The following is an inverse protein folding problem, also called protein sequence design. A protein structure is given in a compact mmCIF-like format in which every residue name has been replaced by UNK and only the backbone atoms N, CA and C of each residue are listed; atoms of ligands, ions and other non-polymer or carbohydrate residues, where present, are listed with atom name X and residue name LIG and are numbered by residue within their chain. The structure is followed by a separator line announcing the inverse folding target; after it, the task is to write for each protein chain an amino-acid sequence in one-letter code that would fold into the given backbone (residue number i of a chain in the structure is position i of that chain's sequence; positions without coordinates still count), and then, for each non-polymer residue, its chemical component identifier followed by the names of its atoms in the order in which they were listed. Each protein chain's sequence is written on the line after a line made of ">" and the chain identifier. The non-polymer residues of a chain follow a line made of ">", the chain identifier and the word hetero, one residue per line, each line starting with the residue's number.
data_IF_878230174525
#
_entry.id   IF_878230174525
#
_cell.length_a   1.000
_cell.length_b   1.000
_cell.length_c   1.000
_cell.angle_alpha   90.00
_cell.angle_beta   90.00
_cell.angle_gamma   90.00
#
_symmetry.space_group_name_H-M   'P 1'
#
loop_
_entity.id
_entity.type
_entity.pdbx_description
1 polymer ?
#
# COMPACT_ATOMS: atom_id res chain seq x y z
N UNK A 1 -22.96 -4.54 -10.10
CA UNK A 1 -22.91 -3.49 -11.08
C UNK A 1 -21.89 -3.44 -10.87
N UNK A 2 -20.80 -3.61 -12.53
CA UNK A 2 -19.43 -3.75 -13.24
C UNK A 2 -19.42 -2.13 -13.19
N UNK A 3 -17.94 -2.11 -11.79
CA UNK A 3 -17.33 -0.58 -12.49
C UNK A 3 -16.35 -0.75 -13.49
N UNK A 4 -16.27 -0.05 -14.49
CA UNK A 4 -15.61 -0.39 -15.48
C UNK A 4 -13.55 0.10 -14.90
N UNK A 5 -12.81 -0.65 -14.24
CA UNK A 5 -11.17 -0.40 -13.73
C UNK A 5 -11.09 0.20 -15.11
N UNK A 6 -11.12 2.19 -14.95
CA UNK A 6 -10.59 2.70 -15.93
C UNK A 6 -8.95 2.63 -16.10
N UNK A 7 -8.87 2.46 -17.48
CA UNK A 7 -7.67 2.02 -17.80
C UNK A 7 -6.66 3.63 -17.52
N UNK A 8 -5.38 3.37 -17.00
CA UNK A 8 -4.85 4.60 -16.56
C UNK A 8 -4.85 5.08 -17.47
N UNK A 9 -4.75 6.50 -17.83
CA UNK A 9 -5.36 7.77 -19.08
C UNK A 9 -4.41 8.58 -18.73
N UNK A 10 -3.73 9.41 -19.94
CA UNK A 10 -2.43 10.23 -19.65
C UNK A 10 -1.15 9.89 -19.24
N UNK A 11 -0.27 10.42 -18.49
CA UNK A 11 1.08 10.19 -18.13
C UNK A 11 1.63 8.46 -17.08
N UNK A 12 0.30 8.09 -17.02
CA UNK A 12 0.29 6.84 -16.29
C UNK A 12 0.73 5.64 -17.42
N UNK A 13 -0.40 6.14 -18.44
CA UNK A 13 -0.03 4.80 -19.27
C UNK A 13 0.97 4.98 -20.40
N UNK A 14 1.67 6.22 -20.45
CA UNK A 14 2.87 6.76 -20.97
C UNK A 14 4.28 6.12 -19.96
N UNK A 15 4.28 6.39 -18.71
CA UNK A 15 5.03 5.48 -18.13
C UNK A 15 4.80 3.29 -18.07
N UNK A 16 3.48 3.51 -18.03
CA UNK A 16 3.64 1.76 -18.24
C UNK A 16 3.83 1.50 -19.30
N UNK A 17 4.00 1.93 -20.67
CA UNK A 17 4.44 1.45 -21.92
C UNK A 17 6.32 1.73 -22.14
N UNK A 18 7.05 2.45 -21.21
CA UNK A 18 8.17 2.48 -20.87
C UNK A 18 8.49 1.35 -19.84
N UNK A 19 7.61 1.08 -19.62
CA UNK A 19 8.47 -0.33 -18.17
C UNK A 19 8.41 -1.97 -19.27
N UNK A 20 9.16 -3.25 -19.03
CA UNK A 20 8.88 -3.92 -19.53
C UNK A 20 7.38 -4.96 -19.15
N UNK A 21 7.36 -5.97 -19.71
CA UNK A 21 6.26 -6.50 -19.17
C UNK A 21 6.28 -7.61 -18.23
N UNK A 22 7.10 -7.82 -17.11
CA UNK A 22 7.40 -8.10 -16.07
C UNK A 22 7.04 -7.42 -14.67
N UNK A 23 7.37 -6.06 -15.07
CA UNK A 23 7.20 -4.95 -13.89
C UNK A 23 5.70 -4.24 -14.50
N UNK A 24 5.49 -3.76 -15.43
CA UNK A 24 4.04 -3.69 -16.30
C UNK A 24 2.62 -4.14 -15.18
N UNK A 25 2.87 -5.85 -14.45
CA UNK A 25 1.53 -5.93 -13.93
C UNK A 25 1.46 -5.49 -12.69
N UNK A 26 3.13 -5.23 -11.98
CA UNK A 26 3.63 -4.53 -10.61
C UNK A 26 2.63 -3.15 -10.84
N UNK A 27 2.73 -2.36 -11.62
CA UNK A 27 2.94 -0.76 -11.70
C UNK A 27 1.33 -0.92 -12.13
N UNK A 28 0.61 -1.56 -12.90
CA UNK A 28 -1.17 -1.60 -13.03
C UNK A 28 -1.53 -1.56 -11.93
N UNK A 29 -1.55 -2.79 -10.52
CA UNK A 29 -1.74 -3.19 -9.34
C UNK A 29 -1.52 -1.46 -8.56
N UNK A 30 -0.43 -0.92 -8.57
CA UNK A 30 0.23 0.24 -7.76
C UNK A 30 -0.90 1.36 -8.84
N UNK A 31 -0.93 1.21 -9.98
CA UNK A 31 -1.77 2.94 -10.33
C UNK A 31 -2.99 2.00 -9.95
N UNK A 32 -3.66 1.09 -9.88
CA UNK A 32 -5.10 0.85 -9.69
C UNK A 32 -5.52 1.02 -8.32
N UNK A 33 -4.55 0.74 -7.28
CA UNK A 33 -4.30 1.26 -5.53
C UNK A 33 -4.73 2.89 -5.40
N UNK A 34 -4.08 3.46 -6.19
CA UNK A 34 -3.27 4.67 -5.98
C UNK A 34 -4.77 5.56 -6.76
N UNK A 35 -5.12 4.96 -7.57
CA UNK A 35 -6.23 5.67 -8.42
C UNK A 35 -7.44 4.97 -8.38
N UNK A 36 -7.64 4.28 -7.21
CA UNK A 36 -9.16 3.78 -6.40
C UNK A 36 -9.52 4.95 -5.99
N UNK A 37 -8.98 6.35 -5.43
CA UNK A 37 -9.44 7.23 -4.91
C UNK A 37 -8.42 8.39 -5.39
N UNK A 38 -9.15 9.04 -6.27
CA UNK A 38 -8.46 9.73 -7.36
C UNK A 38 -8.06 11.47 -6.58
N UNK A 39 -9.28 11.62 -6.04
CA UNK A 39 -10.05 12.84 -5.62
C UNK A 39 -8.87 12.94 -3.70
N UNK A 40 -7.85 11.65 -3.23
CA UNK A 40 -7.54 11.69 -2.41
C UNK A 40 -6.24 12.19 -2.03
N UNK A 41 -5.73 12.93 -1.22
CA UNK A 41 -4.32 13.46 -1.14
C UNK A 41 -3.03 12.01 -1.05
N UNK A 42 -2.31 12.58 -2.04
CA UNK A 42 -1.11 11.81 -2.08
C UNK A 42 -0.36 10.92 -0.98
N UNK A 43 -0.25 11.66 0.13
CA UNK A 43 0.46 11.33 1.40
C UNK A 43 -0.21 10.07 2.08
N UNK A 44 -1.31 10.06 2.35
CA UNK A 44 -2.19 9.23 3.14
C UNK A 44 -2.22 8.15 2.25
N UNK A 45 -2.55 7.75 0.79
CA UNK A 45 -2.53 6.75 -0.42
C UNK A 45 -1.20 6.09 -0.23
N UNK A 46 0.11 7.04 -0.52
CA UNK A 46 1.14 6.66 0.07
C UNK A 46 1.85 5.48 1.46
N UNK A 47 1.17 6.15 2.50
CA UNK A 47 1.45 5.64 3.33
C UNK A 47 0.67 3.85 3.55
N UNK A 48 -0.29 3.95 3.33
CA UNK A 48 -0.91 2.81 2.44
C UNK A 48 -0.17 1.58 1.97
N UNK A 49 0.45 2.33 0.82
CA UNK A 49 1.02 1.06 0.09
C UNK A 49 2.50 0.99 0.28
N UNK A 50 3.34 2.25 0.95
CA UNK A 50 4.42 1.82 1.22
C UNK A 50 4.81 1.37 2.46
N UNK A 51 6.01 1.06 3.08
CA UNK A 51 5.81 1.06 4.82
C UNK A 51 6.83 1.90 5.42
N UNK A 52 6.65 2.71 6.27
CA UNK A 52 6.98 3.34 7.53
C UNK A 52 7.07 4.88 7.15
N UNK A 53 8.36 5.69 6.53
CA UNK A 53 8.16 6.77 6.16
C UNK A 53 8.39 7.16 4.61
N UNK A 54 8.61 5.65 3.77
CA UNK A 54 9.38 5.77 2.60
C UNK A 54 8.35 6.38 1.30
N UNK A 55 7.24 6.77 1.18
CA UNK A 55 6.07 7.59 0.73
C UNK A 55 6.24 8.92 0.89
N UNK A 56 6.69 9.30 2.66
CA UNK A 56 6.98 10.92 2.51
C UNK A 56 8.51 11.20 1.96
N UNK A 57 9.29 9.95 2.74
CA UNK A 57 10.79 10.69 1.98
C UNK A 57 10.97 11.00 0.45
N UNK A 58 9.88 10.07 -0.55
CA UNK A 58 9.67 10.45 -1.88
C UNK A 58 9.38 11.41 -2.13
N UNK A 59 8.23 11.53 -1.22
CA UNK A 59 7.21 13.12 -1.67
C UNK A 59 8.27 14.10 -1.61
N UNK A 60 9.17 13.88 -0.61
CA UNK A 60 10.42 15.54 -0.32
C UNK A 60 11.44 15.00 -1.12
N UNK A 61 11.43 14.28 -2.19
CA UNK A 61 12.74 13.63 -2.85
C UNK A 61 12.18 14.23 -4.40
N UNK A 62 10.65 13.88 -4.50
CA UNK A 62 10.24 15.25 -5.65
C UNK A 62 10.17 16.51 -5.97
N UNK A 63 10.08 16.43 -4.86
CA UNK A 63 9.28 17.82 -4.45
C UNK A 63 7.76 18.37 -4.60
N UNK A 64 7.31 17.23 -4.09
CA UNK A 64 5.57 17.14 -4.00
C UNK A 64 5.23 17.76 -2.98
N UNK A 65 3.87 18.30 -2.54
CA UNK A 65 3.27 18.46 -1.44
C UNK A 65 2.22 17.25 -1.19
N UNK A 66 2.37 17.20 -0.10
CA UNK A 66 1.37 15.36 -0.16
C UNK A 66 0.01 15.62 0.03
N UNK A 67 -0.49 17.01 -0.20
CA UNK A 67 -1.86 16.99 -1.09
C UNK A 67 -2.02 16.91 -2.32
N UNK A 68 -1.07 17.15 -2.80
CA UNK A 68 -0.60 16.52 -4.37
C UNK A 68 -2.14 15.72 -4.92
N UNK A 69 -2.72 15.40 -6.15
CA UNK A 69 -3.59 14.65 -6.38
C UNK A 69 -2.77 13.65 -7.05
N UNK A 70 -2.96 12.51 -7.19
CA UNK A 70 -2.31 11.73 -7.98
C UNK A 70 -2.34 11.70 -9.35
N UNK A 71 -3.56 12.69 -9.96
CA UNK A 71 -3.67 12.91 -11.32
C UNK A 71 -2.61 13.84 -11.92
N UNK A 72 -2.07 14.60 -10.75
CA UNK A 72 -1.24 15.46 -11.32
C UNK A 72 0.20 15.21 -11.57
N UNK A 73 0.68 14.20 -11.15
CA UNK A 73 1.78 13.05 -11.55
C UNK A 73 1.90 13.02 -12.86
N UNK A 74 3.30 13.43 -13.81
CA UNK A 74 3.68 13.38 -14.48
C UNK A 74 4.55 11.89 -14.54
N UNK A 75 5.03 11.34 -15.95
CA UNK A 75 5.44 10.35 -16.15
C UNK A 75 6.74 9.72 -15.63
N UNK A 76 7.31 10.31 -15.46
CA UNK A 76 8.49 10.07 -15.00
C UNK A 76 8.56 10.44 -13.29
N UNK A 77 7.56 10.94 -12.49
CA UNK A 77 6.71 10.95 -11.52
C UNK A 77 6.90 9.44 -11.27
N UNK A 78 5.44 8.94 -12.18
CA UNK A 78 4.92 7.28 -11.62
C UNK A 78 6.29 6.82 -11.98
N UNK A 79 6.97 6.44 -12.82
CA UNK A 79 8.66 5.66 -12.85
C UNK A 79 9.09 5.52 -11.31
N UNK A 80 9.31 7.09 -11.09
CA UNK A 80 9.95 6.99 -9.91
C UNK A 80 9.31 6.55 -8.50
N UNK A 81 8.11 6.50 -8.82
CA UNK A 81 7.29 5.98 -7.56
C UNK A 81 7.44 4.70 -7.73
N UNK A 82 7.22 4.05 -8.71
CA UNK A 82 7.10 2.50 -8.81
C UNK A 82 8.40 1.77 -9.06
N UNK A 83 9.76 2.45 -8.87
CA UNK A 83 11.00 2.15 -8.73
C UNK A 83 11.52 1.99 -6.62
N UNK A 84 10.73 3.18 -6.25
CA UNK A 84 10.53 3.73 -4.95
C UNK A 84 9.91 2.41 -4.22
N UNK A 85 8.89 2.05 -4.78
CA UNK A 85 7.99 0.74 -4.56
C UNK A 85 8.29 -0.21 -4.78
N UNK A 86 8.91 -0.84 -6.07
CA UNK A 86 9.65 -2.35 -6.27
C UNK A 86 10.63 -2.59 -5.58
N UNK A 87 11.42 -1.25 -4.78
CA UNK A 87 12.13 -1.62 -3.77
C UNK A 87 11.90 -1.63 -2.41
N UNK A 88 10.86 -1.33 -2.29
CA UNK A 88 10.67 -1.41 -0.92
C UNK A 88 9.25 -2.50 -0.46
N UNK A 89 8.68 -2.96 -1.74
CA UNK A 89 7.40 -3.79 -1.71
C UNK A 89 8.50 -4.84 -1.63
N UNK A 90 8.05 -5.75 -0.38
CA UNK A 90 8.60 -6.73 -0.39
C UNK A 90 7.39 -7.56 -1.74
N UNK A 91 8.99 -8.40 -2.61
CA UNK A 91 8.04 -9.48 -3.34
C UNK A 91 6.46 -10.17 -2.66
N UNK A 92 5.43 -10.32 -3.33
CA UNK A 92 4.51 -10.98 -2.95
C UNK A 92 5.08 -12.44 -2.95
N UNK A 93 5.53 -13.11 -1.79
CA UNK A 93 6.21 -14.32 -1.30
C UNK A 93 4.66 -14.03 -0.57
N UNK A 94 4.29 -15.88 -0.81
CA UNK A 94 3.11 -16.35 0.27
C UNK A 94 3.40 -16.07 1.90
N UNK A 95 3.22 -15.19 2.47
CA UNK A 95 2.56 -14.88 3.47
C UNK A 95 3.72 -14.09 4.59
N UNK A 96 3.15 -12.32 4.25
CA UNK A 96 3.22 -11.53 5.61
C UNK A 96 1.72 -11.75 5.60
N UNK A 97 1.76 -12.83 7.30
CA UNK A 97 0.82 -12.95 8.24
C UNK A 97 0.02 -11.06 8.77
N UNK A 98 -1.10 -10.65 8.42
CA UNK A 98 -1.35 -9.46 8.54
C UNK A 98 -1.11 -9.26 10.22
N UNK A 99 -0.86 -8.31 10.67
CA UNK A 99 -0.37 -7.55 12.00
C UNK A 99 -1.26 -8.04 13.24
N UNK A 100 -1.75 -9.20 13.05
CA UNK A 100 -2.11 -10.21 14.43
C UNK A 100 -1.09 -9.68 15.67
N UNK A 101 -1.83 -8.66 16.57
CA UNK A 101 -1.73 -8.61 17.94
C UNK A 101 -1.70 -9.84 18.48
N UNK A 102 -1.05 -11.02 18.36
CA UNK A 102 -0.50 -11.94 18.92
C UNK A 102 0.45 -12.14 20.19
N UNK A 103 -0.46 -11.65 21.12
CA UNK A 103 0.31 -11.40 22.55
C UNK A 103 0.46 -12.86 22.67
N UNK A 104 1.73 -13.38 22.76
CA UNK A 104 2.71 -13.89 23.87
C UNK A 104 2.34 -15.54 23.68
N UNK A 105 3.22 -16.77 23.39
CA UNK A 105 2.90 -17.50 23.80
C UNK A 105 3.85 -17.69 25.31
N UNK A 106 3.15 -17.72 26.38
CA UNK A 106 3.07 -18.09 27.33
C UNK A 106 3.34 -19.36 27.78
N UNK A 107 4.49 -20.11 27.97
CA UNK A 107 5.13 -21.34 28.64
C UNK A 107 4.19 -21.45 29.92
N UNK A 108 2.73 -21.70 30.39
CA UNK A 108 3.02 -22.19 31.52
C UNK A 108 1.98 -23.83 31.71
N UNK A 109 2.63 -24.89 31.83
CA UNK A 109 1.36 -25.93 31.84
C UNK A 109 0.76 -25.60 33.83
N UNK A 110 -0.24 -26.56 33.98
CA UNK A 110 -1.34 -26.77 34.99
C UNK A 110 -2.12 -26.00 34.74
N UNK A 111 -3.62 -25.90 34.97
CA UNK A 111 -3.80 -27.45 35.89
C UNK A 111 -5.47 -27.11 35.25
N UNK A 112 -6.04 -27.95 35.20
CA UNK A 112 -7.45 -28.61 34.75
C UNK A 112 -8.49 -28.23 35.55
N UNK A 113 -9.80 -27.10 35.48
CA UNK A 113 -11.11 -27.50 35.64
C UNK A 113 -11.55 -25.86 36.42
N UNK A 114 -11.89 -25.48 36.31
CA UNK A 114 -13.27 -24.40 36.64
C UNK A 114 -13.83 -23.35 36.03
N UNK A 115 -15.10 -23.74 36.34
CA UNK A 115 -16.66 -22.36 35.91
C UNK A 115 -16.51 -21.38 36.34
N UNK A 116 -16.74 -20.18 35.35
CA UNK A 116 -17.73 -19.37 36.13
C UNK A 116 -17.56 -17.94 35.11
N UNK A 117 -18.68 -17.28 34.29
CA UNK A 117 -19.55 -16.34 34.29
C UNK A 117 -18.30 -14.75 34.25
N UNK A 118 -19.10 -14.29 32.94
CA UNK A 118 -18.59 -12.69 32.52
C UNK A 118 -19.49 -11.75 33.55
N UNK A 119 -19.14 -10.59 33.96
CA UNK A 119 -19.60 -9.65 34.44
C UNK A 119 -18.99 -8.43 33.82
N UNK A 120 -19.69 -7.66 33.26
CA UNK A 120 -19.49 -6.18 33.04
C UNK A 120 -19.55 -5.10 33.84
N UNK A 121 -18.73 -3.84 34.25
CA UNK A 121 -19.19 -2.77 34.54
C UNK A 121 -17.80 -1.68 35.15
N UNK A 122 -17.75 -0.88 35.24
CA UNK A 122 -17.63 0.20 35.78
C UNK A 122 -17.76 1.01 34.77
#
# INVERSE_FOLDING_TARGET
>A
MSRPTRAPAGPAADARAALPESDAAHFDRLCSAVLASPSAPLGPLLRAQLPGTAGVRWLRQEGLAPTTRPTALTTAQWLSLFECWSRTSPAPGPGVPGRTRDGRPSTHGHAPGATAIPRWGS
#
